data_IF_680532211471
#
_entry.id   IF_680532211471
#
_cell.length_a   1.000
_cell.length_b   1.000
_cell.length_c   1.000
_cell.angle_alpha   90.00
_cell.angle_beta   90.00
_cell.angle_gamma   90.00
#
_symmetry.space_group_name_H-M   'P 1'
#
loop_
_entity.id
_entity.type
_entity.pdbx_description
1 polymer ?
#
# COMPACT_ATOMS: atom_id res chain seq x y z
N UNK A 1 34.23 2.40 -40.29
CA UNK A 1 35.19 1.58 -39.62
C UNK A 1 34.08 0.86 -38.81
N UNK A 2 33.84 -0.25 -38.33
CA UNK A 2 33.05 -0.86 -38.24
C UNK A 2 33.64 -0.69 -36.01
N UNK A 3 32.66 -0.23 -35.20
CA UNK A 3 33.83 -0.32 -34.18
C UNK A 3 33.78 -2.66 -33.68
N UNK A 4 34.59 -2.84 -33.19
CA UNK A 4 35.33 -4.13 -33.04
C UNK A 4 34.21 -5.01 -32.24
N UNK A 5 33.74 -4.48 -31.55
CA UNK A 5 32.24 -4.87 -30.65
C UNK A 5 31.01 -5.24 -31.62
N UNK A 6 30.48 -4.10 -32.77
CA UNK A 6 29.27 -4.91 -33.46
C UNK A 6 29.89 -6.06 -34.17
N UNK A 7 31.00 -6.33 -34.18
CA UNK A 7 31.51 -7.27 -35.26
C UNK A 7 31.63 -9.15 -34.64
N UNK A 8 31.99 -8.65 -33.27
CA UNK A 8 32.13 -10.49 -32.33
C UNK A 8 30.71 -9.98 -31.93
N UNK A 9 29.86 -9.44 -31.89
CA UNK A 9 28.35 -9.64 -31.78
C UNK A 9 27.85 -10.49 -32.69
N UNK A 10 27.76 -9.93 -34.04
CA UNK A 10 27.28 -10.48 -35.35
C UNK A 10 27.59 -11.79 -35.35
N UNK A 11 29.23 -12.20 -34.78
CA UNK A 11 29.61 -13.59 -35.19
C UNK A 11 28.97 -14.62 -33.76
N UNK A 12 28.10 -13.74 -32.59
CA UNK A 12 28.03 -15.17 -31.94
C UNK A 12 26.04 -15.09 -32.27
N UNK A 13 25.85 -14.14 -33.12
CA UNK A 13 24.43 -14.17 -33.54
C UNK A 13 24.11 -15.41 -34.68
N UNK A 14 24.97 -14.98 -35.54
CA UNK A 14 25.68 -16.64 -36.59
C UNK A 14 25.58 -17.78 -35.95
N UNK A 15 26.70 -18.42 -35.09
CA UNK A 15 27.13 -19.05 -33.95
C UNK A 15 25.43 -19.28 -33.62
N UNK A 16 24.77 -18.58 -33.27
CA UNK A 16 23.33 -18.88 -32.25
C UNK A 16 22.34 -19.34 -33.35
N UNK A 17 22.06 -18.99 -34.38
CA UNK A 17 21.31 -19.17 -35.28
C UNK A 17 21.76 -20.71 -36.11
N UNK A 18 23.11 -20.75 -36.06
CA UNK A 18 23.44 -21.97 -36.00
C UNK A 18 23.53 -23.23 -35.22
N UNK A 19 23.09 -22.83 -33.43
CA UNK A 19 23.32 -23.57 -33.00
C UNK A 19 21.33 -24.10 -32.56
N UNK A 20 20.73 -23.08 -32.78
CA UNK A 20 19.57 -23.30 -32.78
C UNK A 20 18.23 -23.81 -33.52
N UNK A 21 19.24 -24.72 -34.81
CA UNK A 21 19.01 -24.92 -35.64
C UNK A 21 19.47 -26.69 -35.60
N UNK A 22 20.06 -26.68 -34.33
CA UNK A 22 20.27 -28.57 -34.03
C UNK A 22 19.46 -29.12 -33.43
N UNK A 23 19.05 -30.10 -33.39
CA UNK A 23 18.10 -30.95 -33.13
C UNK A 23 18.14 -31.30 -31.76
N UNK A 24 19.36 -31.09 -30.86
CA UNK A 24 19.29 -30.85 -29.65
C UNK A 24 20.77 -30.05 -29.21
N UNK A 25 19.99 -28.98 -28.25
CA UNK A 25 21.35 -28.14 -28.10
C UNK A 25 21.89 -29.11 -26.07
N UNK A 26 20.63 -29.24 -25.71
CA UNK A 26 21.34 -30.21 -24.66
C UNK A 26 22.26 -31.33 -24.98
N UNK A 27 22.11 -31.68 -25.82
CA UNK A 27 23.51 -33.04 -26.45
C UNK A 27 24.70 -32.82 -27.59
N UNK A 28 24.60 -31.77 -27.32
CA UNK A 28 25.35 -30.79 -28.60
C UNK A 28 27.23 -30.86 -27.80
N UNK A 29 27.79 -31.74 -28.58
CA UNK A 29 29.44 -31.78 -28.57
C UNK A 29 30.01 -30.55 -28.21
N UNK A 30 30.30 -30.07 -27.21
CA UNK A 30 31.65 -28.88 -27.04
C UNK A 30 32.57 -28.85 -27.80
N UNK A 31 33.24 -30.03 -28.49
CA UNK A 31 33.56 -29.89 -29.75
C UNK A 31 33.89 -29.22 -30.90
N UNK A 32 32.13 -29.88 -31.23
CA UNK A 32 31.93 -28.87 -32.32
C UNK A 32 31.70 -27.93 -32.43
N UNK A 33 31.01 -27.12 -31.07
CA UNK A 33 30.52 -26.08 -31.25
C UNK A 33 31.71 -25.18 -31.56
N UNK A 34 33.09 -25.79 -30.56
CA UNK A 34 34.34 -24.94 -30.86
C UNK A 34 34.84 -24.51 -32.04
N UNK A 35 35.12 -26.15 -33.11
CA UNK A 35 35.24 -26.00 -34.11
C UNK A 35 34.21 -25.31 -34.97
N UNK A 36 33.50 -25.07 -34.96
CA UNK A 36 32.28 -24.04 -35.62
C UNK A 36 32.70 -22.77 -35.76
N UNK A 37 33.02 -22.57 -34.37
CA UNK A 37 32.95 -20.65 -33.67
C UNK A 37 34.46 -20.00 -34.52
N UNK A 38 35.96 -21.04 -34.09
CA UNK A 38 36.96 -21.28 -35.25
C UNK A 38 36.55 -20.48 -36.53
N UNK A 39 35.87 -21.27 -37.12
CA UNK A 39 35.72 -21.61 -38.82
C UNK A 39 34.66 -20.55 -39.21
N UNK A 40 34.37 -19.24 -37.77
CA UNK A 40 33.31 -18.33 -37.99
C UNK A 40 34.90 -17.13 -37.45
N UNK A 41 36.07 -17.08 -37.32
CA UNK A 41 37.20 -16.41 -36.67
C UNK A 41 37.19 -15.83 -35.51
N UNK A 42 36.40 -16.93 -34.43
CA UNK A 42 36.21 -16.54 -32.91
C UNK A 42 37.27 -17.54 -32.75
N UNK A 43 37.96 -16.67 -31.85
CA UNK A 43 39.55 -17.38 -31.14
C UNK A 43 39.32 -17.51 -29.81
N UNK A 44 38.41 -18.70 -29.18
CA UNK A 44 37.87 -19.58 -28.25
C UNK A 44 39.08 -19.77 -27.31
N UNK A 45 38.99 -18.91 -26.01
CA UNK A 45 40.03 -19.67 -25.08
C UNK A 45 38.89 -20.12 -23.54
N UNK A 46 38.20 -20.43 -23.28
CA UNK A 46 37.22 -21.09 -22.69
C UNK A 46 35.57 -21.53 -23.57
N UNK A 47 35.36 -22.63 -23.18
CA UNK A 47 33.87 -23.20 -23.57
C UNK A 47 33.46 -24.48 -23.07
N UNK A 48 32.53 -23.88 -21.92
CA UNK A 48 31.77 -24.67 -20.69
C UNK A 48 30.22 -24.68 -20.88
N UNK A 49 30.05 -25.08 -20.23
CA UNK A 49 28.33 -25.70 -20.08
C UNK A 49 28.27 -24.96 -18.38
N UNK A 50 28.02 -23.29 -18.04
CA UNK A 50 27.46 -22.82 -16.91
C UNK A 50 25.90 -22.93 -16.74
N UNK A 51 25.27 -22.21 -15.60
CA UNK A 51 24.54 -21.49 -15.25
C UNK A 51 24.40 -20.28 -15.21
N UNK A 52 24.04 -19.61 -15.85
CA UNK A 52 24.30 -17.78 -16.13
C UNK A 52 22.87 -17.23 -15.42
N UNK A 53 22.55 -16.23 -14.77
CA UNK A 53 21.77 -15.50 -14.12
C UNK A 53 22.03 -14.61 -12.81
N UNK A 54 21.37 -13.84 -12.49
CA UNK A 54 21.20 -13.02 -11.06
C UNK A 54 20.40 -14.01 -10.05
N UNK A 55 19.02 -14.80 -10.65
CA UNK A 55 18.04 -15.04 -9.56
C UNK A 55 17.89 -16.27 -9.63
N UNK A 56 17.03 -17.13 -11.11
CA UNK A 56 16.86 -18.16 -11.48
C UNK A 56 17.60 -18.04 -12.73
N UNK A 57 18.77 -19.02 -13.00
CA UNK A 57 19.81 -19.33 -13.58
C UNK A 57 19.44 -20.12 -14.89
N UNK A 58 19.64 -19.65 -15.94
CA UNK A 58 19.66 -20.29 -17.51
C UNK A 58 21.19 -21.41 -17.51
N UNK A 59 20.77 -22.75 -17.86
CA UNK A 59 21.94 -23.37 -18.10
C UNK A 59 22.21 -22.80 -19.55
N UNK A 60 23.58 -22.66 -19.78
CA UNK A 60 24.06 -21.83 -21.17
C UNK A 60 25.23 -22.63 -21.76
N UNK A 61 25.40 -22.80 -22.85
CA UNK A 61 26.96 -23.30 -23.53
C UNK A 61 27.20 -21.78 -23.18
N UNK A 62 28.60 -21.21 -22.21
CA UNK A 62 29.86 -19.93 -22.07
C UNK A 62 31.23 -20.20 -22.96
N UNK A 63 31.02 -19.34 -23.71
CA UNK A 63 32.14 -19.00 -25.29
C UNK A 63 32.89 -17.59 -24.47
N UNK A 64 33.91 -17.58 -23.76
CA UNK A 64 34.50 -16.62 -23.57
C UNK A 64 35.75 -16.72 -25.16
N UNK A 65 35.81 -15.43 -25.54
CA UNK A 65 37.04 -15.09 -26.35
C UNK A 65 37.83 -13.50 -25.70
N UNK A 66 38.70 -13.26 -25.95
CA UNK A 66 39.88 -12.54 -26.07
C UNK A 66 39.07 -11.07 -25.50
N UNK A 67 38.15 -10.70 -25.96
CA UNK A 67 37.03 -9.36 -26.40
C UNK A 67 35.95 -9.26 -25.42
N UNK A 68 35.29 -10.68 -25.39
CA UNK A 68 33.56 -11.16 -24.54
C UNK A 68 33.51 -12.22 -24.66
N UNK A 69 32.38 -12.24 -23.52
CA UNK A 69 31.82 -13.64 -23.46
C UNK A 69 30.45 -13.71 -24.01
N UNK A 70 29.72 -15.33 -24.07
CA UNK A 70 28.60 -14.89 -25.20
C UNK A 70 28.08 -16.14 -24.24
N UNK A 71 26.81 -16.37 -23.87
CA UNK A 71 26.04 -17.93 -23.59
C UNK A 71 25.22 -17.70 -24.54
N UNK A 72 25.24 -19.02 -24.67
CA UNK A 72 24.59 -19.80 -25.55
C UNK A 72 23.33 -20.66 -24.62
N UNK A 73 21.81 -20.12 -24.58
CA UNK A 73 20.80 -21.19 -23.38
C UNK A 73 20.88 -22.92 -24.46
N UNK A 74 20.94 -23.53 -23.31
CA UNK A 74 21.00 -25.19 -23.65
C UNK A 74 19.20 -25.09 -23.95
N UNK A 75 18.40 -24.59 -23.72
CA UNK A 75 16.84 -24.87 -24.05
C UNK A 75 16.15 -23.37 -24.84
N UNK A 76 15.43 -23.65 -25.95
CA UNK A 76 15.15 -22.57 -26.44
C UNK A 76 13.70 -21.99 -25.55
N UNK A 77 13.13 -20.93 -25.51
CA UNK A 77 12.19 -20.35 -25.10
C UNK A 77 10.80 -21.80 -24.93
N UNK A 78 10.23 -21.64 -23.80
CA UNK A 78 9.47 -22.69 -23.60
C UNK A 78 9.40 -23.96 -23.75
N UNK A 79 11.23 -24.72 -23.78
CA UNK A 79 11.50 -26.12 -23.78
C UNK A 79 12.20 -26.15 -22.19
N UNK A 80 12.70 -25.13 -21.96
CA UNK A 80 13.59 -25.39 -20.59
C UNK A 80 11.55 -25.79 -19.27
N UNK A 81 11.85 -26.94 -18.28
CA UNK A 81 10.84 -27.08 -17.63
C UNK A 81 10.99 -26.73 -16.23
N UNK A 82 12.10 -25.71 -16.04
CA UNK A 82 12.02 -24.77 -14.84
C UNK A 82 11.78 -23.95 -15.50
N UNK A 83 11.52 -22.98 -16.60
CA UNK A 83 11.36 -21.79 -17.28
C UNK A 83 9.93 -21.77 -16.61
N UNK A 84 9.04 -22.95 -17.59
CA UNK A 84 8.10 -22.63 -17.73
C UNK A 84 7.08 -22.97 -16.42
N UNK A 85 7.62 -24.26 -15.68
CA UNK A 85 7.14 -24.36 -14.21
C UNK A 85 7.15 -22.59 -13.32
N UNK A 86 8.29 -22.00 -13.46
CA UNK A 86 8.40 -20.71 -12.69
C UNK A 86 7.72 -19.17 -12.99
N UNK A 87 7.45 -19.87 -14.72
CA UNK A 87 6.41 -18.59 -15.44
C UNK A 87 4.87 -19.22 -15.18
N UNK A 88 4.55 -20.17 -15.37
CA UNK A 88 3.53 -20.52 -14.47
C UNK A 88 3.35 -20.05 -13.05
N UNK A 89 4.17 -19.97 -11.75
CA UNK A 89 4.14 -19.41 -10.70
C UNK A 89 3.76 -18.00 -10.65
N UNK A 90 4.79 -17.21 -11.05
CA UNK A 90 4.91 -15.70 -11.24
C UNK A 90 3.62 -15.16 -11.80
N UNK A 91 2.93 -15.80 -12.96
CA UNK A 91 2.18 -15.38 -13.68
C UNK A 91 0.95 -15.15 -12.75
N UNK A 92 1.16 -16.09 -11.63
CA UNK A 92 -0.46 -16.44 -10.17
C UNK A 92 0.00 -15.78 -9.53
N UNK A 93 1.11 -15.34 -9.56
CA UNK A 93 1.59 -14.48 -8.34
C UNK A 93 0.97 -12.64 -8.36
N UNK A 94 1.50 -12.71 -10.35
CA UNK A 94 1.23 -10.97 -10.63
C UNK A 94 -0.30 -11.44 -10.66
N UNK A 95 -1.12 -12.13 -10.35
CA UNK A 95 -2.62 -12.32 -10.52
C UNK A 95 -2.87 -12.12 -9.01
N UNK A 96 -2.48 -12.20 -8.60
CA UNK A 96 -2.80 -12.25 -6.62
C UNK A 96 -2.61 -10.35 -6.53
N UNK A 97 -1.31 -10.32 -7.25
CA UNK A 97 -1.11 -8.82 -6.81
C UNK A 97 -1.98 -7.72 -7.83
N UNK A 98 -2.11 -8.14 -8.94
CA UNK A 98 -3.59 -7.52 -9.39
C UNK A 98 -4.80 -7.44 -8.65
N UNK A 99 -5.14 -8.67 -8.02
CA UNK A 99 -6.38 -8.97 -7.16
C UNK A 99 -6.39 -8.04 -6.41
N UNK A 100 -5.57 -8.10 -5.66
CA UNK A 100 -5.36 -6.30 -4.12
C UNK A 100 -5.00 -4.98 -5.08
N UNK A 101 -5.46 -4.94 -6.18
CA UNK A 101 -5.10 -3.45 -6.95
C UNK A 101 -3.98 -3.01 -6.75
N UNK A 102 -2.56 -3.64 -6.37
CA UNK A 102 -1.08 -3.84 -6.30
C UNK A 102 -0.37 -4.17 -6.96
N UNK A 103 1.42 -4.04 -6.93
CA UNK A 103 2.05 -4.41 -7.72
C UNK A 103 3.19 -5.31 -6.81
N UNK A 104 4.30 -6.32 -6.87
CA UNK A 104 4.85 -6.63 -5.99
C UNK A 104 5.99 -5.34 -5.60
N UNK A 105 6.20 -5.22 -4.01
CA UNK A 105 6.88 -4.53 -3.63
C UNK A 105 8.30 -4.88 -3.28
N UNK A 106 9.33 -3.87 -3.51
CA UNK A 106 10.61 -4.09 -3.19
C UNK A 106 11.39 -4.19 -2.18
N UNK A 107 10.46 -3.42 -0.89
CA UNK A 107 11.32 -3.48 0.42
C UNK A 107 10.33 -4.38 1.13
N UNK A 108 10.24 -5.49 0.61
CA UNK A 108 9.52 -6.22 1.67
C UNK A 108 9.94 -7.77 1.50
N UNK A 109 10.62 -8.11 2.63
CA UNK A 109 10.76 -9.39 2.86
C UNK A 109 10.02 -10.76 2.81
N UNK A 110 10.21 -11.77 1.89
CA UNK A 110 9.42 -12.36 1.72
C UNK A 110 8.48 -13.24 2.63
N UNK A 111 9.11 -13.43 3.32
CA UNK A 111 8.56 -14.32 5.01
C UNK A 111 7.58 -13.52 5.31
N UNK A 112 6.98 -12.07 4.88
CA UNK A 112 6.00 -11.24 5.18
C UNK A 112 4.63 -11.08 3.68
N UNK A 113 5.80 -11.38 2.92
CA UNK A 113 4.96 -11.39 0.98
C UNK A 113 4.31 -12.64 1.68
N UNK A 114 5.05 -14.37 1.67
CA UNK A 114 4.61 -15.16 1.66
C UNK A 114 3.21 -15.50 2.48
N UNK A 115 2.87 -15.38 3.43
CA UNK A 115 1.68 -15.19 4.52
C UNK A 115 0.71 -14.41 4.24
N UNK A 116 1.19 -13.30 3.45
CA UNK A 116 -0.65 -12.62 2.66
C UNK A 116 -0.64 -12.87 1.59
N UNK A 117 0.19 -13.65 0.18
CA UNK A 117 -0.59 -14.10 -0.68
C UNK A 117 -1.04 -15.93 -0.30
N UNK A 118 -0.73 -15.78 0.44
CA UNK A 118 -1.60 -16.79 1.06
C UNK A 118 -2.85 -17.38 1.99
N UNK A 119 -3.33 -15.70 2.26
CA UNK A 119 -4.40 -14.94 2.79
C UNK A 119 -5.09 -14.70 1.80
N UNK A 120 -4.32 -14.55 1.38
CA UNK A 120 -5.29 -13.22 -0.71
C UNK A 120 -5.89 -14.42 -1.36
N UNK A 121 -5.24 -15.72 -1.66
CA UNK A 121 -5.34 -16.76 -2.81
C UNK A 121 -6.68 -17.50 -2.87
N UNK A 122 -7.05 -17.94 -1.87
CA UNK A 122 -8.80 -18.55 -2.08
C UNK A 122 -9.88 -17.23 -1.85
N UNK A 123 -9.46 -15.90 -1.42
CA UNK A 123 -10.82 -15.28 -1.10
C UNK A 123 -10.83 -14.94 -1.89
N UNK A 124 -12.53 -13.52 -1.87
CA UNK A 124 -12.78 -12.87 -2.39
C UNK A 124 -11.74 -11.44 -3.23
N UNK A 125 -12.24 -10.49 -4.22
CA UNK A 125 -11.63 -9.10 -4.28
C UNK A 125 -11.37 -8.69 -2.67
N UNK A 126 -12.78 -8.00 -2.24
CA UNK A 126 -13.05 -7.14 -1.40
C UNK A 126 -12.44 -7.70 -0.38
N UNK A 127 -12.64 -9.37 0.44
CA UNK A 127 -11.54 -10.02 1.67
C UNK A 127 -10.36 -9.79 1.13
N UNK A 128 -9.54 -9.90 0.01
CA UNK A 128 -8.35 -9.89 -0.33
C UNK A 128 -7.66 -8.53 -0.65
N UNK A 129 -8.73 -7.51 -0.42
CA UNK A 129 -8.14 -5.65 0.00
C UNK A 129 -8.13 -5.94 1.15
N UNK A 130 -8.75 -5.71 2.25
CA UNK A 130 -8.90 -6.34 3.90
C UNK A 130 -7.88 -6.96 4.25
N UNK A 131 -7.07 -8.11 3.97
CA UNK A 131 -6.06 -8.68 4.49
C UNK A 131 -5.29 -8.11 3.84
N UNK A 132 -4.90 -7.43 2.70
CA UNK A 132 -3.87 -6.83 2.22
C UNK A 132 -3.79 -5.22 3.16
N UNK A 133 -4.44 -4.77 3.38
CA UNK A 133 -4.80 -3.66 4.09
C UNK A 133 -4.30 -3.89 6.00
N UNK A 134 -4.76 -5.17 6.54
CA UNK A 134 -4.69 -5.32 7.76
C UNK A 134 -2.69 -5.75 7.75
N UNK A 135 -2.45 -6.27 6.72
CA UNK A 135 -0.91 -7.03 6.46
C UNK A 135 0.12 -5.37 6.16
N UNK A 136 -0.24 -5.12 5.33
CA UNK A 136 0.31 -3.55 4.78
C UNK A 136 0.80 -2.33 6.11
N UNK A 137 -0.47 -2.24 6.88
CA UNK A 137 -0.29 -1.59 8.27
C UNK A 137 1.02 -1.99 8.97
N UNK A 138 1.00 -3.02 9.28
CA UNK A 138 2.39 -3.39 9.71
C UNK A 138 3.95 -3.78 9.56
N UNK A 139 3.96 -3.54 7.73
CA UNK A 139 4.49 -3.43 7.17
C UNK A 139 5.06 -1.39 6.27
N UNK A 140 4.16 -0.92 6.51
CA UNK A 140 4.38 -0.09 5.21
C UNK A 140 4.31 1.10 6.97
N UNK A 141 5.01 0.73 7.84
CA UNK A 141 4.70 1.74 9.16
C UNK A 141 5.01 3.30 8.80
N UNK A 142 5.04 4.07 10.06
CA UNK A 142 4.87 5.90 10.00
C UNK A 142 6.31 5.47 9.73
N UNK A 143 7.17 4.81 10.09
CA UNK A 143 8.77 5.05 10.39
C UNK A 143 9.51 4.77 9.31
N UNK A 144 8.86 3.31 8.16
CA UNK A 144 9.00 3.22 7.00
C UNK A 144 9.00 4.60 5.83
N UNK A 145 7.43 4.76 5.84
CA UNK A 145 7.14 6.09 5.09
C UNK A 145 8.33 7.67 4.95
N UNK A 146 8.77 7.44 6.64
CA UNK A 146 9.54 8.22 6.85
C UNK A 146 11.14 8.17 5.70
N UNK A 147 11.14 7.33 6.08
CA UNK A 147 12.59 6.50 5.48
C UNK A 147 13.00 6.90 3.75
N UNK A 148 11.36 6.19 3.31
CA UNK A 148 10.96 6.34 1.77
C UNK A 148 11.20 7.67 1.52
N UNK A 149 10.78 8.70 2.34
CA UNK A 149 10.10 10.45 2.16
C UNK A 149 11.99 10.85 2.19
N UNK A 150 12.58 10.70 3.01
CA UNK A 150 13.31 11.58 3.73
C UNK A 150 15.20 11.28 3.31
N UNK A 151 15.12 9.95 2.87
CA UNK A 151 16.07 9.07 2.32
C UNK A 151 16.30 8.44 0.76
N UNK A 152 14.89 7.98 0.66
CA UNK A 152 15.07 7.37 -1.06
C UNK A 152 15.07 8.57 -2.29
N UNK A 153 13.63 9.06 -2.06
CA UNK A 153 13.20 10.37 -2.47
C UNK A 153 14.16 11.42 -2.57
N UNK A 154 14.75 11.94 -1.81
CA UNK A 154 15.94 13.07 -2.20
C UNK A 154 17.32 12.32 -3.38
N UNK A 155 17.14 11.23 -3.32
CA UNK A 155 18.25 10.74 -4.17
C UNK A 155 18.01 10.33 -5.70
N UNK A 156 16.73 10.54 -5.71
CA UNK A 156 16.19 10.77 -7.43
C UNK A 156 16.28 11.82 -7.70
N UNK A 157 16.48 11.47 -8.73
CA UNK A 157 16.74 13.08 -10.03
C UNK A 157 15.51 13.84 -10.10
N UNK A 158 14.61 13.76 -11.09
CA UNK A 158 13.22 14.14 -10.82
C UNK A 158 12.61 14.17 -9.40
N UNK A 159 12.15 13.69 -8.56
CA UNK A 159 11.45 12.94 -7.20
C UNK A 159 11.77 14.16 -6.49
N UNK A 160 13.43 14.50 -6.07
CA UNK A 160 14.24 15.54 -5.32
C UNK A 160 13.23 16.34 -5.39
N UNK A 161 12.83 16.92 -6.34
CA UNK A 161 12.08 18.45 -6.20
C UNK A 161 10.67 18.23 -5.63
N UNK A 162 10.37 17.20 -5.88
CA UNK A 162 8.70 17.30 -4.84
C UNK A 162 8.89 16.51 -3.44
N UNK A 163 10.09 16.21 -3.21
CA UNK A 163 10.03 15.84 -1.47
C UNK A 163 9.77 16.67 -0.64
N UNK A 164 10.19 18.10 -0.77
CA UNK A 164 9.16 18.77 0.72
C UNK A 164 7.75 19.18 0.01
N UNK A 165 7.05 19.12 -1.03
CA UNK A 165 5.53 18.87 -1.33
C UNK A 165 5.42 17.16 -0.32
N UNK A 166 5.88 16.27 -0.52
CA UNK A 166 5.81 14.40 -0.70
C UNK A 166 5.98 15.00 1.19
N UNK A 167 7.01 15.35 1.83
CA UNK A 167 6.93 15.61 3.24
C UNK A 167 5.60 16.50 4.06
N UNK A 168 5.42 17.67 3.26
CA UNK A 168 4.40 18.23 4.04
C UNK A 168 3.08 17.36 4.00
N UNK A 169 3.03 16.56 3.04
CA UNK A 169 1.63 16.05 2.85
C UNK A 169 2.01 14.99 3.74
N UNK A 170 2.94 13.99 3.89
CA UNK A 170 3.08 13.36 5.26
C UNK A 170 3.31 13.67 6.56
N UNK A 171 3.49 15.05 7.09
CA UNK A 171 3.01 15.76 8.25
C UNK A 171 1.66 16.28 8.29
N UNK A 172 1.22 16.69 7.33
CA UNK A 172 -0.85 17.07 7.33
C UNK A 172 -1.45 15.96 7.31
N UNK A 173 -0.82 14.47 6.31
CA UNK A 173 -1.14 13.54 6.91
C UNK A 173 -1.89 13.44 8.43
N UNK A 174 -0.82 12.86 8.70
CA UNK A 174 -0.55 12.85 10.68
C UNK A 174 -1.17 14.17 11.93
N UNK A 175 -1.23 14.75 10.65
CA UNK A 175 -2.01 15.66 11.41
C UNK A 175 -3.50 16.12 11.34
N UNK A 176 -4.59 15.02 10.52
CA UNK A 176 -5.56 14.99 10.30
C UNK A 176 -6.16 15.35 8.98
N UNK A 177 -5.27 15.88 8.30
CA UNK A 177 -5.44 16.44 6.80
C UNK A 177 -5.29 15.84 5.74
N UNK A 178 -5.99 14.46 6.16
CA UNK A 178 -5.54 13.24 5.10
C UNK A 178 -6.06 12.97 3.81
N UNK A 179 -7.33 13.73 3.72
CA UNK A 179 -7.43 13.65 2.12
C UNK A 179 -6.90 14.26 0.72
N UNK A 180 -6.66 16.08 1.69
CA UNK A 180 -5.82 16.94 1.39
C UNK A 180 -4.29 16.02 0.73
N UNK A 181 -3.50 15.44 1.72
CA UNK A 181 -2.35 14.79 1.63
C UNK A 181 -2.47 13.54 0.94
N UNK A 182 -3.11 13.28 0.73
CA UNK A 182 -3.41 12.13 -0.59
C UNK A 182 -3.70 12.63 -1.87
N UNK A 183 -4.45 13.61 -1.71
CA UNK A 183 -4.72 14.59 -3.57
C UNK A 183 -3.60 15.43 -3.54
N UNK A 184 -2.46 15.73 -2.71
CA UNK A 184 -1.47 16.40 -2.90
C UNK A 184 -0.39 14.98 -3.71
N UNK A 185 -0.58 14.11 -3.70
CA UNK A 185 0.54 13.06 -4.00
C UNK A 185 0.17 12.55 -5.46
N UNK A 186 -1.39 12.23 -5.34
CA UNK A 186 -1.67 11.71 -6.45
C UNK A 186 -1.05 12.82 -8.36
N UNK A 187 -1.22 13.73 -8.38
CA UNK A 187 -0.49 14.82 -9.18
C UNK A 187 0.80 14.24 -9.58
N UNK A 188 1.96 13.76 -8.36
CA UNK A 188 3.15 13.64 -8.98
C UNK A 188 3.68 12.46 -10.20
N UNK A 189 3.22 11.61 -9.89
CA UNK A 189 3.09 10.33 -10.93
C UNK A 189 2.63 11.14 -12.08
N UNK A 190 1.98 11.74 -12.76
CA UNK A 190 1.83 11.86 -14.04
C UNK A 190 3.07 13.20 -14.36
N UNK A 191 3.31 14.39 -13.57
CA UNK A 191 4.40 14.84 -13.72
C UNK A 191 5.87 14.38 -14.13
N UNK A 192 6.06 13.16 -13.24
CA UNK A 192 7.37 12.83 -12.88
C UNK A 192 7.72 11.88 -13.75
N UNK A 193 6.69 11.19 -14.36
CA UNK A 193 6.52 10.11 -15.29
C UNK A 193 6.55 10.25 -16.66
N UNK A 194 6.57 11.97 -16.91
CA UNK A 194 6.47 12.64 -18.17
C UNK A 194 8.16 13.28 -18.04
N UNK A 195 8.24 13.74 -16.86
CA UNK A 195 9.79 14.24 -17.04
C UNK A 195 11.17 13.59 -16.77
N UNK A 196 10.93 12.28 -16.35
CA UNK A 196 11.78 11.11 -16.32
C UNK A 196 11.84 10.57 -17.58
N UNK A 197 10.68 10.31 -19.04
CA UNK A 197 10.51 10.25 -20.24
C UNK A 197 11.17 11.33 -21.21
N UNK A 198 11.50 12.75 -20.53
CA UNK A 198 11.56 13.28 -21.14
C UNK A 198 10.68 14.33 -22.16
N UNK A 199 9.40 13.64 -21.92
CA UNK A 199 8.03 14.14 -22.45
C UNK A 199 7.57 15.62 -22.29
N UNK A 200 7.14 16.21 -23.52
CA UNK A 200 6.05 17.43 -23.43
C UNK A 200 5.24 16.97 -23.29
N UNK A 201 4.08 18.32 -22.52
CA UNK A 201 3.06 18.07 -21.65
C UNK A 201 1.97 17.34 -22.11
N UNK A 202 1.60 17.69 -23.77
CA UNK A 202 0.47 16.75 -24.26
C UNK A 202 1.20 15.23 -24.61
N UNK A 203 1.97 14.66 -24.06
CA UNK A 203 2.46 13.10 -24.35
C UNK A 203 1.57 12.64 -23.73
N UNK A 204 0.89 11.08 -24.72
CA UNK A 204 0.31 9.79 -23.75
C UNK A 204 1.09 9.50 -22.71
N UNK A 205 0.45 9.62 -21.50
CA UNK A 205 0.81 8.92 -20.21
C UNK A 205 1.01 7.93 -20.19
N UNK A 206 -0.20 6.19 -20.93
CA UNK A 206 0.31 5.02 -21.15
C UNK A 206 1.60 4.60 -21.85
N UNK A 207 1.91 5.41 -22.81
CA UNK A 207 3.31 5.39 -23.60
C UNK A 207 4.34 5.53 -22.78
N UNK A 208 4.43 7.13 -22.15
CA UNK A 208 5.68 7.46 -21.38
C UNK A 208 6.30 6.48 -20.13
N UNK A 209 4.92 5.24 -19.69
CA UNK A 209 5.06 4.87 -18.77
C UNK A 209 5.92 3.13 -19.58
N UNK A 210 5.41 3.17 -20.77
CA UNK A 210 5.89 1.86 -20.73
C UNK A 210 7.47 2.39 -21.48
N UNK A 211 7.76 3.67 -22.25
CA UNK A 211 9.32 4.20 -22.54
C UNK A 211 10.25 4.22 -20.96
N UNK A 212 9.25 4.43 -19.93
CA UNK A 212 10.47 4.34 -18.47
C UNK A 212 10.46 2.53 -18.01
N UNK A 213 9.83 2.40 -17.93
CA UNK A 213 9.64 1.43 -17.65
C UNK A 213 10.70 0.53 -18.42
N UNK A 214 10.41 0.24 -19.85
CA UNK A 214 11.30 -0.73 -20.55
C UNK A 214 12.67 -0.24 -20.51
N UNK A 215 13.56 0.87 -20.32
CA UNK A 215 14.33 1.28 -20.14
C UNK A 215 15.28 0.69 -19.07
N UNK A 216 14.47 0.59 -17.81
CA UNK A 216 14.72 0.41 -16.57
C UNK A 216 15.00 -1.56 -16.64
N UNK A 217 14.02 -1.97 -17.71
CA UNK A 217 13.83 -3.36 -17.73
C UNK A 217 15.23 -3.81 -18.53
N UNK A 218 15.44 -2.79 -19.62
CA UNK A 218 16.52 -2.79 -20.41
C UNK A 218 17.57 -3.16 -19.55
N UNK A 219 18.35 -2.33 -18.59
CA UNK A 219 19.37 -2.14 -17.43
C UNK A 219 19.31 -3.57 -16.91
N UNK A 220 18.18 -4.00 -16.62
CA UNK A 220 18.08 -5.29 -15.30
C UNK A 220 18.34 -6.73 -16.16
N UNK A 221 17.69 -6.55 -17.48
CA UNK A 221 18.20 -8.04 -18.52
C UNK A 221 19.81 -7.45 -19.23
N UNK A 222 20.49 -6.61 -19.06
CA UNK A 222 22.16 -6.44 -18.90
C UNK A 222 22.64 -7.45 -17.72
N UNK A 223 22.33 -6.70 -16.67
CA UNK A 223 22.83 -6.90 -15.37
C UNK A 223 22.53 -8.63 -15.10
N UNK A 224 21.34 -8.57 -15.43
CA UNK A 224 20.85 -10.70 -15.39
C UNK A 224 21.82 -11.44 -15.65
N UNK A 225 22.53 -11.06 -16.76
CA UNK A 225 23.62 -11.89 -17.44
C UNK A 225 24.78 -11.44 -17.40
N UNK A 226 25.19 -10.18 -16.46
CA UNK A 226 26.22 -9.93 -16.18
C UNK A 226 27.06 -9.11 -17.84
N UNK A 227 26.44 -8.69 -18.03
CA UNK A 227 26.71 -7.78 -19.09
C UNK A 227 27.06 -8.40 -20.21
N UNK A 228 27.37 -9.90 -20.26
CA UNK A 228 27.95 -10.98 -21.14
C UNK A 228 26.73 -10.96 -22.52
N UNK A 229 27.37 -11.35 -23.78
CA UNK A 229 26.37 -11.19 -24.87
C UNK A 229 24.94 -12.38 -24.60
N UNK A 230 23.74 -12.82 -25.04
CA UNK A 230 22.89 -13.42 -24.64
C UNK A 230 21.98 -13.27 -26.10
N UNK A 231 21.52 -14.26 -26.63
CA UNK A 231 20.35 -13.85 -27.91
C UNK A 231 19.43 -13.13 -27.45
N UNK A 232 19.04 -12.26 -28.13
CA UNK A 232 17.92 -11.20 -27.74
C UNK A 232 16.66 -11.34 -27.48
N UNK A 233 16.01 -12.48 -27.79
CA UNK A 233 14.88 -12.98 -27.22
C UNK A 233 15.12 -13.75 -25.64
N UNK A 234 16.06 -13.46 -24.72
CA UNK A 234 16.51 -13.93 -23.95
C UNK A 234 16.82 -13.25 -22.72
N UNK A 235 16.64 -11.42 -23.81
CA UNK A 235 16.70 -10.65 -22.92
C UNK A 235 15.45 -9.84 -22.61
N UNK A 236 14.28 -10.45 -23.62
CA UNK A 236 12.77 -10.14 -23.48
C UNK A 236 12.12 -10.33 -21.97
N UNK A 237 11.07 -9.31 -22.08
CA UNK A 237 10.41 -9.09 -20.76
C UNK A 237 9.64 -10.90 -20.83
N UNK A 238 9.19 -10.55 -22.00
CA UNK A 238 8.89 -12.45 -21.95
C UNK A 238 8.93 -13.25 -20.97
N UNK A 239 10.59 -13.59 -21.60
CA UNK A 239 11.38 -14.74 -20.86
C UNK A 239 11.66 -14.08 -19.33
N UNK A 240 12.48 -13.17 -19.03
CA UNK A 240 13.12 -12.28 -18.08
C UNK A 240 11.51 -12.21 -17.14
N UNK A 241 10.51 -12.18 -17.53
CA UNK A 241 9.59 -11.80 -16.41
C UNK A 241 9.36 -12.96 -15.35
N UNK A 242 9.85 -14.31 -15.89
CA UNK A 242 9.80 -15.30 -14.23
C UNK A 242 11.32 -15.41 -14.08
N UNK A 243 12.34 -14.98 -14.71
CA UNK A 243 13.90 -15.13 -14.01
C UNK A 243 14.27 -14.16 -13.44
N UNK A 244 13.56 -12.40 -13.69
CA UNK A 244 14.50 -11.78 -12.92
C UNK A 244 13.51 -10.63 -11.65
N UNK A 245 13.72 -11.35 -10.60
CA UNK A 245 13.26 -10.79 -9.74
C UNK A 245 12.53 -8.62 -9.61
N UNK A 246 13.63 -7.88 -10.47
CA UNK A 246 13.75 -6.82 -10.58
C UNK A 246 12.65 -6.39 -11.56
N UNK A 247 13.11 -7.27 -13.07
CA UNK A 247 11.87 -7.24 -14.09
C UNK A 247 10.21 -7.78 -13.44
N UNK A 248 10.29 -8.44 -12.66
CA UNK A 248 8.85 -8.89 -12.23
C UNK A 248 8.47 -7.73 -11.51
N UNK A 249 9.52 -6.89 -10.69
CA UNK A 249 8.95 -5.93 -9.97
C UNK A 249 8.53 -4.88 -10.70
N UNK A 250 9.40 -4.21 -11.67
CA UNK A 250 8.94 -3.09 -12.55
C UNK A 250 7.81 -4.12 -13.25
N UNK A 251 7.46 -4.65 -13.78
CA UNK A 251 6.39 -5.05 -14.86
C UNK A 251 5.27 -5.12 -14.08
N UNK A 252 4.85 -5.65 -12.59
CA UNK A 252 4.14 -5.45 -12.04
C UNK A 252 3.30 -4.19 -11.90
N UNK A 253 4.52 -3.26 -11.14
CA UNK A 253 4.29 -1.51 -10.95
C UNK A 253 3.62 -0.94 -12.52
N UNK A 254 4.61 -1.21 -13.48
CA UNK A 254 3.80 -1.38 -15.21
C UNK A 254 2.28 -1.58 -14.89
N UNK A 255 1.80 -2.32 -14.50
CA UNK A 255 0.46 -3.09 -15.42
C UNK A 255 -0.04 -2.15 -14.20
N UNK A 256 0.11 -2.33 -12.77
CA UNK A 256 -0.76 -1.42 -11.65
C UNK A 256 -0.55 -0.15 -12.14
N UNK A 257 0.10 0.60 -13.19
CA UNK A 257 0.09 2.09 -13.29
C UNK A 257 -0.95 2.33 -14.41
N UNK A 258 -0.92 1.15 -15.57
CA UNK A 258 -2.02 1.22 -16.51
C UNK A 258 -3.52 0.51 -16.55
N UNK A 259 -3.29 -0.24 -15.61
CA UNK A 259 -4.42 -1.30 -15.53
C UNK A 259 -5.52 -0.31 -14.36
N UNK A 260 -4.64 0.03 -13.08
CA UNK A 260 -5.32 1.04 -11.76
C UNK A 260 -5.06 2.20 -11.99
N UNK A 261 -3.95 2.73 -11.86
CA UNK A 261 -3.64 3.73 -11.57
C UNK A 261 -4.18 5.15 -12.55
N UNK A 262 -3.98 4.83 -14.05
CA UNK A 262 -3.89 6.09 -15.32
C UNK A 262 -5.49 4.79 -15.99
N UNK A 263 -5.64 3.66 -15.78
CA UNK A 263 -7.15 3.50 -16.58
C UNK A 263 -7.86 4.52 -16.69
N UNK A 264 -8.82 4.37 -17.79
CA UNK A 264 -10.00 5.16 -17.99
C UNK A 264 -11.17 5.05 -17.39
N UNK A 265 -12.22 6.00 -16.56
CA UNK A 265 -13.16 5.82 -15.82
C UNK A 265 -14.04 5.14 -16.04
N UNK A 266 -14.13 4.58 -17.59
CA UNK A 266 -15.34 4.00 -17.70
C UNK A 266 -14.46 2.30 -18.06
N UNK A 267 -13.69 1.99 -17.43
CA UNK A 267 -13.03 0.60 -17.71
C UNK A 267 -12.44 0.11 -16.37
N UNK A 268 -12.50 1.12 -15.45
CA UNK A 268 -12.40 0.95 -13.96
C UNK A 268 -13.05 0.10 -13.20
N UNK A 269 -13.27 -0.89 -12.77
CA UNK A 269 -13.65 -1.52 -11.86
C UNK A 269 -13.25 -1.96 -10.26
N UNK A 270 -12.14 -0.69 -10.15
CA UNK A 270 -11.58 -1.18 -9.02
C UNK A 270 -12.20 -0.74 -7.43
N UNK A 271 -11.56 -1.21 -6.39
CA UNK A 271 -12.33 -1.23 -5.15
C UNK A 271 -11.45 -0.32 -4.15
N UNK A 272 -10.00 0.26 -4.85
CA UNK A 272 -9.34 1.03 -3.76
C UNK A 272 -9.82 2.48 -4.38
N UNK A 273 -10.33 2.72 -5.42
CA UNK A 273 -10.80 4.20 -6.01
C UNK A 273 -9.37 4.87 -5.93
N UNK A 274 -8.50 4.36 -6.41
CA UNK A 274 -6.87 5.01 -6.28
C UNK A 274 -6.72 5.20 -7.96
N UNK A 275 -7.03 5.88 -8.18
CA UNK A 275 -7.22 6.01 -10.08
C UNK A 275 -7.43 7.44 -10.35
N UNK A 276 -6.51 7.93 -11.27
CA UNK A 276 -6.01 9.60 -11.00
C UNK A 276 -7.13 9.95 -11.78
N UNK A 277 -7.96 9.42 -12.74
CA UNK A 277 -9.11 9.72 -13.79
C UNK A 277 -10.34 9.86 -12.23
N UNK A 278 -11.00 9.16 -12.01
CA UNK A 278 -11.71 9.41 -10.63
C UNK A 278 -11.50 10.00 -9.71
N UNK A 279 -9.80 10.62 -9.47
CA UNK A 279 -9.89 11.80 -8.22
C UNK A 279 -10.30 12.78 -9.29
N UNK A 280 -9.47 13.25 -10.45
CA UNK A 280 -9.25 14.47 -11.04
C UNK A 280 -11.01 15.17 -11.54
N UNK A 281 -11.85 13.92 -12.06
CA UNK A 281 -13.11 13.98 -12.11
C UNK A 281 -14.33 14.30 -10.60
N UNK A 282 -13.74 13.73 -9.79
CA UNK A 282 -14.49 13.99 -8.61
C UNK A 282 -15.53 12.97 -8.23
N UNK A 283 -15.82 11.86 -9.05
CA UNK A 283 -16.12 10.81 -9.47
C UNK A 283 -16.89 10.14 -7.77
N UNK A 284 -15.98 9.75 -7.04
CA UNK A 284 -15.91 9.26 -5.83
C UNK A 284 -15.08 10.24 -4.42
N UNK A 285 -15.03 9.75 -3.41
CA UNK A 285 -15.05 10.24 -2.22
C UNK A 285 -14.10 8.97 -1.93
N UNK A 286 -14.35 8.04 -2.33
CA UNK A 286 -13.57 7.09 -1.71
C UNK A 286 -12.26 6.43 -1.43
N UNK A 287 -11.39 7.55 -2.98
CA UNK A 287 -10.01 7.33 -3.15
C UNK A 287 -9.66 7.99 -2.03
N UNK A 288 -10.18 8.80 -0.68
CA UNK A 288 -9.58 9.06 0.65
C UNK A 288 -9.29 8.01 1.55
N UNK A 289 -9.39 6.66 1.68
CA UNK A 289 -8.76 6.30 2.02
C UNK A 289 -7.92 6.27 2.52
N UNK A 290 -7.75 6.09 4.21
CA UNK A 290 -5.81 5.93 4.23
C UNK A 290 -5.19 5.25 3.82
N UNK A 291 -5.59 4.19 3.76
CA UNK A 291 -4.60 3.05 3.15
C UNK A 291 -3.61 3.37 1.71
N UNK A 292 -4.68 4.57 0.75
CA UNK A 292 -4.23 5.31 -0.11
C UNK A 292 -2.81 5.56 -0.21
N UNK A 293 -2.79 6.50 1.06
CA UNK A 293 -1.55 7.50 1.68
C UNK A 293 -0.36 6.34 1.66
N UNK A 294 -0.28 5.27 2.22
CA UNK A 294 1.04 4.96 2.23
C UNK A 294 1.19 4.27 1.08
N UNK A 295 -0.12 3.70 0.55
CA UNK A 295 -0.33 3.06 -1.11
C UNK A 295 0.93 4.44 -2.21
N UNK A 296 0.50 5.08 -2.03
CA UNK A 296 1.07 6.50 -3.04
C UNK A 296 2.61 6.93 -2.83
N UNK A 297 2.72 6.95 -1.32
CA UNK A 297 4.33 6.85 -0.83
C UNK A 297 5.15 5.80 -0.97
N UNK A 298 4.79 4.83 -1.13
CA UNK A 298 5.53 3.52 -1.42
C UNK A 298 5.48 3.49 -2.89
N UNK A 299 4.65 3.77 -3.50
CA UNK A 299 4.74 3.89 -5.24
C UNK A 299 5.39 4.97 -5.81
N UNK A 300 5.47 6.58 -5.53
CA UNK A 300 6.26 7.13 -5.65
C UNK A 300 8.01 6.92 -5.21
N UNK A 301 8.07 6.12 -4.01
CA UNK A 301 9.55 5.34 -3.96
C UNK A 301 9.60 4.57 -5.22
N UNK A 302 8.74 3.59 -5.36
CA UNK A 302 9.42 2.43 -6.23
C UNK A 302 9.02 3.52 -7.89
N UNK A 303 8.67 4.54 -8.15
CA UNK A 303 8.81 5.18 -9.03
C UNK A 303 10.26 6.08 -9.08
N UNK A 304 10.88 5.81 -8.17
CA UNK A 304 12.66 6.64 -7.96
C UNK A 304 13.28 5.53 -8.21
N UNK A 305 13.03 4.77 -7.75
CA UNK A 305 14.04 3.25 -8.20
C UNK A 305 14.03 3.37 -9.71
N UNK A 306 12.83 3.13 -10.68
CA UNK A 306 12.27 2.67 -11.65
C UNK A 306 13.41 3.61 -12.80
N UNK A 307 13.02 4.90 -12.22
CA UNK A 307 13.91 6.31 -12.82
C UNK A 307 15.73 6.09 -12.51
N UNK A 308 15.97 5.60 -11.85
CA UNK A 308 17.42 5.39 -10.80
C UNK A 308 18.15 4.43 -12.22
N UNK A 309 16.96 3.49 -12.51
CA UNK A 309 17.64 2.45 -13.25
C UNK A 309 17.20 2.86 -14.69
N UNK A 310 16.47 3.59 -15.15
CA UNK A 310 15.69 3.99 -16.69
C UNK A 310 17.13 4.80 -16.60
N UNK A 311 17.87 5.52 -16.30
CA UNK A 311 18.52 6.43 -16.39
C UNK A 311 20.34 6.03 -15.73
N UNK A 312 20.30 4.86 -15.47
CA UNK A 312 21.55 3.68 -14.94
C UNK A 312 22.63 4.62 -14.29
N UNK A 313 21.87 5.22 -13.23
CA UNK A 313 22.51 6.31 -12.35
C UNK A 313 22.44 5.02 -10.92
N UNK A 314 21.57 4.42 -10.54
CA UNK A 314 21.59 3.39 -9.70
C UNK A 314 21.90 4.32 -8.06
N UNK A 315 20.93 5.80 -8.52
CA UNK A 315 21.07 6.64 -7.05
C UNK A 315 20.16 6.24 -5.84
N UNK A 316 18.86 5.79 -6.25
CA UNK A 316 18.05 4.80 -5.39
C UNK A 316 18.16 3.88 -5.12
N UNK A 317 18.56 3.06 -3.94
CA UNK A 317 18.91 1.56 -3.86
C UNK A 317 17.55 0.70 -3.99
N UNK A 318 18.08 -0.66 -4.43
CA UNK A 318 17.08 -1.87 -4.25
C UNK A 318 17.04 -2.05 -3.42
N UNK A 319 17.70 -2.23 -1.95
CA UNK A 319 17.73 -2.79 -0.36
C UNK A 319 17.23 -1.42 0.17
N UNK A 320 16.30 -2.00 1.05
CA UNK A 320 15.72 -0.73 2.11
C UNK A 320 16.95 0.09 2.94
N UNK A 321 17.55 1.08 3.46
CA UNK A 321 18.55 1.41 3.94
C UNK A 321 17.54 1.70 5.43
N UNK A 322 18.83 1.21 6.43
CA UNK A 322 18.84 1.36 7.79
C UNK A 322 18.14 2.83 7.81
N UNK A 323 17.38 3.39 8.77
CA UNK A 323 17.15 4.92 8.80
C UNK A 323 18.15 5.40 9.41
N UNK A 324 18.83 6.52 8.76
CA UNK A 324 19.46 7.56 9.20
C UNK A 324 18.76 8.68 10.08
N UNK A 325 19.77 10.05 10.11
CA UNK A 325 18.61 11.12 11.27
C UNK A 325 17.77 11.66 10.63
N UNK A 326 17.86 11.63 9.31
CA UNK A 326 16.76 12.40 8.20
C UNK A 326 15.17 11.72 8.47
N UNK A 327 15.09 10.59 8.48
CA UNK A 327 14.31 9.69 8.54
C UNK A 327 13.61 9.30 10.08
N UNK A 328 14.70 9.12 11.14
CA UNK A 328 14.30 9.51 12.16
C UNK A 328 13.41 10.48 12.70
N UNK A 329 14.70 11.78 12.27
CA UNK A 329 13.59 13.26 12.31
C UNK A 329 12.18 13.22 12.16
N UNK A 330 12.29 12.74 10.75
CA UNK A 330 10.80 12.81 10.04
C UNK A 330 9.68 12.14 10.47
N UNK A 331 10.24 10.73 11.20
CA UNK A 331 9.43 9.92 11.93
C UNK A 331 8.70 10.73 13.12
N UNK A 332 9.97 10.99 14.10
CA UNK A 332 9.46 11.60 15.22
C UNK A 332 8.50 13.01 15.08
N UNK A 333 8.91 13.69 14.15
CA UNK A 333 8.00 15.20 13.71
C UNK A 333 6.46 14.56 13.56
N UNK A 334 6.32 13.34 12.76
CA UNK A 334 5.04 12.41 12.06
C UNK A 334 4.20 12.13 13.72
N UNK A 335 5.07 11.61 14.29
CA UNK A 335 4.49 10.95 15.96
C UNK A 335 3.96 12.40 16.89
N UNK A 336 4.45 13.35 16.94
CA UNK A 336 4.32 14.28 17.49
C UNK A 336 2.96 15.05 16.85
N UNK A 337 3.04 15.24 15.33
CA UNK A 337 1.96 15.75 15.12
C UNK A 337 0.65 15.09 15.40
N UNK A 338 0.51 13.51 15.53
CA UNK A 338 -0.32 12.43 16.03
C UNK A 338 -0.51 12.80 17.57
N UNK A 339 0.43 13.42 18.18
CA UNK A 339 -0.39 13.45 19.47
C UNK A 339 -0.89 14.54 19.79
N UNK A 340 -0.18 15.80 18.90
CA UNK A 340 -1.37 17.31 18.80
C UNK A 340 -2.43 16.76 18.35
N UNK A 341 -2.50 16.09 16.99
CA UNK A 341 -3.82 16.68 16.90
C UNK A 341 -4.82 15.21 17.57
N UNK A 342 -4.30 14.44 18.60
CA UNK A 342 -5.31 14.21 19.50
C UNK A 342 -5.93 15.24 20.53
N UNK A 343 -4.99 16.14 20.61
CA UNK A 343 -4.95 16.91 21.85
C UNK A 343 -6.48 17.91 21.16
N UNK A 344 -5.64 18.72 19.75
CA UNK A 344 -6.89 19.31 19.23
C UNK A 344 -8.37 18.96 19.20
N UNK A 345 -8.66 17.69 18.46
CA UNK A 345 -9.69 16.87 18.04
C UNK A 345 -10.30 17.00 19.40
N UNK A 346 -9.57 16.55 20.39
CA UNK A 346 -10.40 16.30 21.86
C UNK A 346 -11.17 18.12 22.48
N UNK A 347 -10.28 19.09 21.77
CA UNK A 347 -10.52 20.26 22.62
C UNK A 347 -11.29 20.51 21.72
N UNK A 348 -11.37 20.46 20.12
CA UNK A 348 -12.77 20.67 19.02
C UNK A 348 -14.15 20.20 19.90
N UNK A 349 -14.21 18.83 19.91
CA UNK A 349 -15.40 18.21 20.47
C UNK A 349 -15.85 18.77 21.81
N UNK A 350 -14.67 18.76 22.91
CA UNK A 350 -14.87 19.71 23.71
C UNK A 350 -16.03 21.29 24.07
N UNK A 351 -15.66 22.19 23.02
CA UNK A 351 -15.81 23.27 22.04
C UNK A 351 -17.44 22.96 21.76
N UNK A 352 -17.41 22.01 20.67
CA UNK A 352 -18.81 21.65 19.80
C UNK A 352 -19.83 20.50 21.12
N UNK A 353 -19.51 20.33 22.14
CA UNK A 353 -20.53 19.91 23.01
C UNK A 353 -20.83 20.82 23.95
N UNK A 354 -20.22 21.58 24.44
CA UNK A 354 -20.73 23.15 25.01
C UNK A 354 -21.93 23.83 24.31
N UNK A 355 -21.87 23.97 23.37
CA UNK A 355 -23.09 24.04 22.10
C UNK A 355 -23.99 23.62 22.31
N UNK A 356 -23.80 22.17 22.88
CA UNK A 356 -24.67 20.90 22.43
C UNK A 356 -24.63 20.39 20.73
N UNK A 357 -23.33 20.80 20.23
CA UNK A 357 -23.36 20.15 18.76
C UNK A 357 -22.25 18.89 18.91
N UNK A 358 -22.61 18.52 17.91
CA UNK A 358 -21.19 17.63 17.29
C UNK A 358 -20.18 18.35 15.98
N UNK A 359 -18.91 17.58 16.42
CA UNK A 359 -17.99 18.01 15.23
C UNK A 359 -18.49 17.56 14.11
N UNK A 360 -18.85 18.47 13.33
CA UNK A 360 -18.85 18.20 11.68
C UNK A 360 -18.23 17.12 11.32
N UNK A 361 -18.99 16.07 10.70
CA UNK A 361 -17.78 14.98 9.35
C UNK A 361 -16.95 15.47 9.04
N UNK A 362 -15.17 15.08 8.96
CA UNK A 362 -14.39 15.19 8.01
C UNK A 362 -14.42 14.25 6.90
N UNK A 363 -14.26 14.46 6.15
CA UNK A 363 -14.23 13.33 5.20
C UNK A 363 -13.55 12.05 5.42
N UNK A 364 -12.53 12.09 6.68
CA UNK A 364 -11.62 10.53 6.51
C UNK A 364 -11.78 10.82 7.74
N UNK A 365 -12.64 11.59 8.75
CA UNK A 365 -12.67 11.13 10.05
C UNK A 365 -14.00 11.49 10.15
N UNK A 366 -15.11 10.75 10.77
CA UNK A 366 -16.42 10.50 10.81
C UNK A 366 -16.35 10.53 12.09
N UNK A 367 -15.58 10.87 13.00
CA UNK A 367 -15.31 10.99 14.50
C UNK A 367 -15.22 9.57 15.38
N UNK A 368 -16.20 8.69 14.91
CA UNK A 368 -16.89 7.56 15.83
C UNK A 368 -15.82 7.26 16.94
N UNK A 369 -14.44 7.01 16.21
CA UNK A 369 -13.76 6.19 17.02
C UNK A 369 -13.19 6.93 18.40
N UNK A 370 -13.14 7.96 18.04
CA UNK A 370 -12.69 9.38 18.80
C UNK A 370 -14.25 9.32 20.19
N UNK A 371 -15.53 9.17 19.43
CA UNK A 371 -16.69 9.41 20.13
C UNK A 371 -16.91 8.26 21.15
N UNK A 372 -16.49 6.94 20.13
CA UNK A 372 -16.62 5.72 21.07
C UNK A 372 -15.14 5.64 22.52
N UNK A 373 -14.65 6.05 22.12
CA UNK A 373 -13.55 5.91 23.57
C UNK A 373 -14.02 7.22 24.33
N UNK A 374 -14.16 8.52 24.09
CA UNK A 374 -14.79 9.18 25.06
C UNK A 374 -15.99 8.68 25.64
N UNK A 375 -16.84 8.24 24.88
CA UNK A 375 -18.27 8.04 25.12
C UNK A 375 -18.07 6.79 26.37
N UNK A 376 -16.92 5.88 26.38
CA UNK A 376 -16.65 4.91 26.88
C UNK A 376 -15.77 5.32 28.55
N UNK A 377 -14.95 6.32 28.35
CA UNK A 377 -14.73 7.02 29.19
C UNK A 377 -15.46 7.81 30.46
N UNK A 378 -16.20 8.27 29.88
CA UNK A 378 -17.00 9.23 30.59
C UNK A 378 -18.18 8.51 30.97
N UNK A 379 -18.74 7.43 30.30
CA UNK A 379 -20.20 6.71 30.68
C UNK A 379 -19.43 5.66 32.52
N UNK A 380 -18.04 5.60 32.29
CA UNK A 380 -17.61 4.88 33.27
C UNK A 380 -17.47 5.87 34.58
N UNK A 381 -16.92 7.38 33.82
CA UNK A 381 -16.85 8.59 35.21
C UNK A 381 -18.57 8.57 35.71
N UNK A 382 -18.96 9.32 34.81
CA UNK A 382 -20.28 9.92 35.32
C UNK A 382 -22.10 8.91 35.30
N UNK A 383 -21.66 7.38 35.33
CA UNK A 383 -22.52 7.05 34.86
C UNK A 383 -22.10 5.17 35.82
N UNK A 384 -21.36 4.57 35.08
CA UNK A 384 -20.85 3.64 35.76
C UNK A 384 -20.38 3.36 37.40
N UNK A 385 -19.58 4.52 37.95
CA UNK A 385 -18.94 4.77 39.40
C UNK A 385 -20.35 5.49 39.89
N UNK A 386 -21.07 6.18 39.34
CA UNK A 386 -22.14 6.82 40.48
C UNK A 386 -23.51 5.23 40.53
N UNK A 387 -23.23 5.17 39.65
CA UNK A 387 -24.44 4.17 40.17
C UNK A 387 -23.70 2.85 41.15
N UNK A 388 -22.48 2.36 40.64
CA UNK A 388 -21.44 1.84 41.51
C UNK A 388 -21.32 2.08 43.29
N UNK A 389 -21.58 3.42 43.44
CA UNK A 389 -21.83 4.28 44.84
C UNK A 389 -22.60 4.29 45.12
N UNK A 390 -23.74 4.08 44.55
CA UNK A 390 -24.80 3.84 45.06
C UNK A 390 -25.75 1.89 45.29
N UNK A 391 -24.80 1.25 45.13
CA UNK A 391 -24.73 0.39 45.78
C UNK A 391 -25.30 -1.10 44.18
N UNK A 392 -25.36 -0.83 43.18
CA UNK A 392 -25.30 -1.53 41.83
C UNK A 392 -24.34 -2.39 41.39
N UNK A 393 -24.46 -3.69 41.21
CA UNK A 393 -23.31 -4.21 40.20
C UNK A 393 -23.75 -3.48 38.92
N UNK A 394 -22.63 -3.62 37.95
CA UNK A 394 -22.94 -2.72 36.51
C UNK A 394 -22.00 -2.97 35.56
N UNK A 395 -22.68 -3.34 34.36
CA UNK A 395 -21.90 -4.38 33.35
C UNK A 395 -21.99 -2.67 32.40
N UNK A 396 -21.25 -2.57 31.40
CA UNK A 396 -21.39 -1.60 30.12
C UNK A 396 -21.34 -1.87 29.08
N UNK A 397 -22.06 -1.95 28.52
CA UNK A 397 -21.65 -2.43 26.48
C UNK A 397 -20.67 -1.64 26.01
N UNK A 398 -20.04 -2.14 24.99
CA UNK A 398 -19.69 -0.93 23.96
C UNK A 398 -20.67 -0.13 23.45
N UNK A 399 -20.20 0.83 23.31
CA UNK A 399 -20.65 2.61 22.38
C UNK A 399 -21.52 1.46 21.16
N UNK A 400 -22.32 1.96 20.82
CA UNK A 400 -22.79 1.60 19.53
C UNK A 400 -22.23 1.76 18.20
N UNK A 401 -22.33 1.34 17.09
CA UNK A 401 -21.61 1.44 15.71
C UNK A 401 -21.47 2.87 15.47
N UNK A 402 -22.02 3.97 15.67
CA UNK A 402 -21.48 5.30 15.91
C UNK A 402 -21.40 6.27 16.75
N UNK A 403 -20.87 5.39 17.78
CA UNK A 403 -21.14 5.84 19.17
C UNK A 403 -21.85 6.75 19.39
N UNK A 404 -22.62 7.17 19.27
CA UNK A 404 -23.65 8.11 19.71
C UNK A 404 -24.55 7.42 20.96
N UNK A 405 -24.28 6.30 21.70
CA UNK A 405 -24.65 5.79 22.91
C UNK A 405 -24.16 4.95 24.03
N UNK A 406 -23.94 4.02 25.00
CA UNK A 406 -23.47 3.75 25.31
C UNK A 406 -24.64 2.93 26.34
N UNK A 407 -24.52 1.71 27.03
CA UNK A 407 -25.81 1.33 27.40
C UNK A 407 -25.04 0.88 28.95
N UNK A 408 -25.58 1.16 30.39
CA UNK A 408 -25.07 0.54 31.52
C UNK A 408 -25.92 -0.70 32.15
N UNK A 409 -25.94 -1.28 32.55
CA UNK A 409 -27.14 -2.39 32.99
C UNK A 409 -26.90 -2.59 34.42
N UNK A 410 -27.11 -2.06 35.37
CA UNK A 410 -27.10 -2.21 36.87
C UNK A 410 -27.84 -3.52 37.43
N UNK A 411 -27.49 -3.84 38.10
CA UNK A 411 -28.27 -5.25 39.09
C UNK A 411 -27.91 -5.09 40.63
N UNK A 412 -28.94 -5.33 41.05
CA UNK A 412 -29.11 -5.84 42.80
C UNK A 412 -29.84 -6.83 43.15
N UNK A 413 -29.59 -8.30 43.05
CA UNK A 413 -30.77 -9.11 43.65
C UNK A 413 -31.18 -9.59 42.81
N UNK A 414 -32.66 -9.30 42.53
CA UNK A 414 -33.44 -9.56 41.42
C UNK A 414 -33.89 -8.00 40.58
N UNK A 415 -33.32 -6.74 41.14
CA UNK A 415 -33.74 -5.86 40.34
C UNK A 415 -32.82 -5.05 39.63
N UNK A 416 -33.04 -4.70 38.25
CA UNK A 416 -32.17 -4.27 37.51
C UNK A 416 -32.74 -2.99 36.93
N UNK A 417 -31.93 -2.09 36.51
CA UNK A 417 -32.02 -0.90 35.91
C UNK A 417 -30.96 -0.33 34.88
N UNK A 418 -31.36 -0.03 33.74
CA UNK A 418 -30.93 0.18 32.48
C UNK A 418 -30.94 1.72 32.68
N UNK A 419 -29.65 1.95 31.68
CA UNK A 419 -29.01 3.75 31.82
C UNK A 419 -28.91 3.65 30.32
N UNK A 420 -29.08 4.50 29.35
CA UNK A 420 -28.41 4.82 28.21
C UNK A 420 -28.04 6.65 28.32
N UNK A 421 -26.31 5.94 27.99
CA UNK A 421 -25.67 7.30 28.14
C UNK A 421 -25.61 7.70 26.66
N UNK A 422 -26.04 8.82 26.14
CA UNK A 422 -25.59 9.72 24.71
C UNK A 422 -24.30 10.41 25.03
N UNK A 423 -23.58 10.43 23.80
CA UNK A 423 -22.62 11.54 23.75
C UNK A 423 -22.85 13.04 23.31
N UNK A 424 -24.01 13.00 23.02
CA UNK A 424 -24.31 14.76 23.02
C UNK A 424 -26.00 14.61 23.52
N UNK A 425 -26.90 15.91 23.70
CA UNK A 425 -28.04 16.54 23.89
C UNK A 425 -29.19 16.45 21.95
N UNK A 426 -28.15 16.94 21.05
CA UNK A 426 -28.69 16.79 19.73
C UNK A 426 -28.79 16.08 19.19
N UNK A 427 -29.37 15.07 19.66
CA UNK A 427 -29.23 13.99 19.09
C UNK A 427 -31.17 13.49 18.18
N UNK A 428 -31.49 12.95 17.43
CA UNK A 428 -32.24 13.20 16.67
C UNK A 428 -33.59 12.12 18.12
N UNK A 429 -35.13 12.56 17.73
CA UNK A 429 -35.84 12.07 18.49
C UNK A 429 -36.02 10.86 18.33
N UNK A 430 -35.95 10.36 17.46
CA UNK A 430 -36.22 9.04 16.88
C UNK A 430 -35.16 8.16 17.54
N UNK A 431 -33.71 8.36 18.12
CA UNK A 431 -33.05 7.55 19.17
C UNK A 431 -32.80 7.82 20.41
N UNK A 432 -34.00 9.21 20.52
CA UNK A 432 -34.52 9.27 22.09
C UNK A 432 -35.44 8.34 22.33
N UNK A 433 -36.38 7.66 21.60
CA UNK A 433 -37.28 6.88 21.49
C UNK A 433 -37.19 5.39 21.72
N UNK A 434 -36.22 4.97 20.70
CA UNK A 434 -35.47 3.60 20.51
C UNK A 434 -34.58 3.48 21.76
N UNK A 435 -34.30 4.58 22.43
CA UNK A 435 -33.60 4.48 23.92
C UNK A 435 -34.26 4.34 24.97
N UNK A 436 -35.55 4.80 25.34
CA UNK A 436 -36.22 5.00 25.79
C UNK A 436 -37.43 3.44 26.15
N UNK A 437 -37.15 3.25 24.92
CA UNK A 437 -37.69 1.23 25.13
C UNK A 437 -36.62 0.61 25.47
N UNK A 438 -35.62 0.80 25.67
CA UNK A 438 -34.39 -0.05 26.18
C UNK A 438 -33.71 0.02 27.82
N UNK A 439 -34.15 1.52 28.41
CA UNK A 439 -33.39 2.11 29.03
C UNK A 439 -34.49 2.96 30.13
N UNK A 440 -34.15 2.48 31.90
CA UNK A 440 -35.24 2.98 32.44
C UNK A 440 -34.70 5.04 32.33
N UNK A 441 -33.75 4.87 32.18
CA UNK A 441 -33.36 6.60 32.72
C UNK A 441 -32.11 7.09 30.97
N UNK A 442 -32.11 8.11 30.45
CA UNK A 442 -31.49 8.09 29.37
C UNK A 442 -30.83 9.87 30.12
N UNK A 443 -29.15 9.47 29.83
CA UNK A 443 -28.78 10.98 30.53
C UNK A 443 -27.45 10.88 29.23
N UNK A 444 -27.53 12.24 28.72
CA UNK A 444 -26.09 12.84 28.04
C UNK A 444 -24.75 13.65 28.61
N UNK A 445 -23.77 13.71 27.80
CA UNK A 445 -22.48 14.55 27.82
C UNK A 445 -23.13 15.88 27.53
N UNK A 446 -22.44 16.72 28.08
CA UNK A 446 -23.11 18.16 27.91
C UNK A 446 -24.16 18.99 28.61
N UNK A 447 -24.68 20.08 28.43
CA UNK A 447 -24.92 20.96 28.79
C UNK A 447 -26.87 20.64 28.09
N UNK A 448 -27.76 21.16 29.17
CA UNK A 448 -29.30 21.12 28.27
C UNK A 448 -28.92 21.86 27.36
N UNK A 449 -29.23 21.21 26.13
CA UNK A 449 -29.52 22.42 24.78
C UNK A 449 -30.19 22.31 24.50
N UNK A 450 -31.97 22.77 24.18
CA UNK A 450 -33.06 22.55 23.08
C UNK A 450 -33.46 20.80 23.55
N UNK A 451 -33.22 20.44 24.91
CA UNK A 451 -33.63 19.10 25.09
C UNK A 451 -35.12 19.06 25.02
N UNK A 452 -35.91 19.53 25.35
CA UNK A 452 -37.55 19.54 25.29
C UNK A 452 -38.42 19.09 23.91
N UNK A 453 -36.82 19.49 23.12
CA UNK A 453 -37.56 19.87 21.47
C UNK A 453 -37.00 18.54 20.72
N UNK A 454 -35.81 18.15 21.26
CA UNK A 454 -34.89 16.25 21.05
C UNK A 454 -35.51 15.35 21.83
N UNK A 455 -36.03 15.66 23.01
CA UNK A 455 -36.76 14.83 23.94
C UNK A 455 -38.44 14.40 24.05
N UNK A 456 -39.05 15.33 22.98
CA UNK A 456 -40.10 14.93 22.79
C UNK A 456 -41.43 13.76 22.87
N UNK A 457 -41.86 13.76 23.94
CA UNK A 457 -42.98 12.35 24.02
C UNK A 457 -42.50 11.17 24.39
N UNK A 458 -41.21 11.33 25.26
CA UNK A 458 -40.27 10.30 26.13
C UNK A 458 -40.88 10.41 27.65
N UNK A 459 -41.04 8.84 28.45
CA UNK A 459 -41.94 8.98 29.54
C UNK A 459 -40.70 8.44 30.70
N UNK A 460 -39.28 8.41 30.38
CA UNK A 460 -38.29 7.70 31.03
C UNK A 460 -37.63 9.17 31.32
N UNK A 461 -37.07 9.00 32.32
CA UNK A 461 -36.16 10.55 33.06
C UNK A 461 -34.65 10.49 31.75
N UNK A 462 -35.06 11.68 31.33
CA UNK A 462 -34.00 12.66 30.60
C UNK A 462 -33.09 13.96 31.21
N UNK A 463 -31.57 14.06 31.08
CA UNK A 463 -30.65 14.53 31.79
C UNK A 463 -29.09 14.73 30.97
N UNK A 464 -28.80 16.02 31.71
CA UNK A 464 -27.60 15.35 31.63
C UNK A 464 -26.87 15.16 32.69
N UNK A 465 -25.68 14.33 32.53
CA UNK A 465 -25.18 13.55 33.58
C UNK A 465 -24.53 14.09 34.57
N UNK A 466 -23.72 14.97 34.21
CA UNK A 466 -23.60 16.18 34.96
C UNK A 466 -24.72 16.56 35.93
N UNK A 467 -25.23 16.12 36.94
CA UNK A 467 -26.14 16.18 37.87
C UNK A 467 -27.02 15.72 38.11
N UNK A 468 -27.35 14.49 37.24
CA UNK A 468 -28.09 13.41 37.72
C UNK A 468 -27.46 11.87 38.84
N UNK A 469 -28.82 11.90 39.77
CA UNK A 469 -28.35 11.50 40.65
C UNK A 469 -28.73 9.82 40.59
N UNK A 470 -28.50 8.94 40.47
CA UNK A 470 -28.85 7.55 40.37
C UNK A 470 -29.80 6.74 41.79
N UNK A 471 -30.77 6.39 40.96
CA UNK A 471 -31.59 5.44 42.46
C UNK A 471 -30.45 4.13 43.29
N UNK A 472 -31.06 4.35 44.22
CA UNK A 472 -30.82 3.25 44.79
C UNK A 472 -31.37 1.87 45.07
N UNK A 473 -30.78 0.69 44.66
CA UNK A 473 -31.47 -0.49 45.38
C UNK A 473 -32.49 -0.85 46.41
N UNK A 474 -33.37 -1.34 46.17
CA UNK A 474 -34.47 -1.17 47.12
C UNK A 474 -33.72 -2.57 47.81
N UNK A 475 -33.49 -2.13 49.35
CA UNK A 475 -32.67 -3.07 50.60
C UNK A 475 -33.78 -3.89 50.67
N UNK A 476 -33.55 -5.38 50.15
CA UNK A 476 -34.23 -6.28 50.98
C UNK A 476 -34.05 -6.52 52.49
N UNK A 477 -34.93 -6.76 53.12
CA UNK A 477 -34.80 -7.21 54.10
C UNK A 477 -34.35 -8.42 54.31
N UNK A 478 -33.21 -8.16 54.88
CA UNK A 478 -31.92 -9.71 55.40
C UNK A 478 -33.21 -10.66 55.67
#
# INVERSE_FOLDING_TARGET
MAHPKIEIEGKFEALWKWLSGQPSLKDIDLSVVQARAEVMSLTVHSLEIQKVGSFWLTPAIVLSTEENTACFPLYKIGEDPDWVVNLGHMNRVAALWEKMEWFSPLWVAQDKIGPLLKDVMNCDRESALRQFEYHMSTIYTVGFQAVCIAQLLPKSRILAEFVPLIREAYLGFYSGSRASSIAALIPIFEGAIKRIAGAGNDAQILHEIDKVVDRAIDLAAKLHFDEQWVPSDYRELSYLFSQDERVFIFETFRRWLKSSFFQDTRKYDGLTWLNRHLFAHGMSSKWQDSANFMRLVVAISTLGVIESWHDNSNQVSLFFPVADKDGELLWQQALLRLRLQEILVLHEVNIFHQQGRLVPELPTDDGVMLRAAVLAEDCIKDVVRPLRDAGWSVDMDEPDELAMYALARAKSGEETFTVAFLFSCDSDNELYKELASKADAIVYRGPPYKQGSFAQGINVHVGPAAGWLPPRPQRSPG
#
